data_IF_571262203410
#
_entry.id   IF_571262203410
#
_cell.length_a   1.000
_cell.length_b   1.000
_cell.length_c   1.000
_cell.angle_alpha   90.00
_cell.angle_beta   90.00
_cell.angle_gamma   90.00
#
_symmetry.space_group_name_H-M   'P 1'
#
loop_
_entity.id
_entity.type
_entity.pdbx_description
1 polymer ?
#
# COMPACT_ATOMS: atom_id res chain seq x y z
N UNK A 1 -3.51 -7.85 3.09
CA UNK A 1 -3.24 -8.17 1.56
C UNK A 1 -2.31 -9.21 2.18
N UNK A 2 -3.36 -10.26 2.22
CA UNK A 2 -2.75 -11.70 2.28
C UNK A 2 -1.84 -12.69 1.40
N UNK A 3 -1.27 -13.21 0.82
CA UNK A 3 -0.26 -14.09 -0.07
C UNK A 3 0.91 -15.03 0.23
N UNK A 4 1.50 -15.93 -0.51
CA UNK A 4 2.12 -16.43 -0.15
C UNK A 4 3.95 -16.54 -0.99
N UNK A 5 5.02 -16.56 0.09
CA UNK A 5 5.96 -16.10 -0.64
C UNK A 5 7.34 -17.38 -0.13
N UNK A 6 8.11 -17.73 -1.13
CA UNK A 6 9.27 -18.13 -1.45
C UNK A 6 10.29 -17.84 -1.91
N UNK A 7 11.42 -17.51 -0.80
CA UNK A 7 12.60 -16.61 -0.75
C UNK A 7 13.54 -17.62 -0.49
N UNK A 8 14.63 -18.11 -1.57
CA UNK A 8 16.03 -18.44 -1.02
C UNK A 8 16.91 -17.59 0.04
N UNK A 9 17.82 -18.20 0.42
CA UNK A 9 19.02 -17.75 1.31
C UNK A 9 19.81 -16.98 0.47
N UNK A 10 19.73 -15.40 1.10
CA UNK A 10 20.87 -14.80 -0.04
C UNK A 10 19.63 -13.94 -1.01
N UNK A 11 18.60 -13.64 -0.82
CA UNK A 11 17.39 -13.22 -1.17
C UNK A 11 16.57 -12.32 -0.61
N UNK A 12 16.13 -11.52 -0.96
CA UNK A 12 15.26 -10.55 -0.44
C UNK A 12 13.71 -10.48 -0.80
N UNK A 13 12.53 -10.24 -0.04
CA UNK A 13 11.08 -9.65 -0.52
C UNK A 13 10.87 -8.21 0.02
N UNK A 14 10.28 -7.68 -1.23
CA UNK A 14 9.20 -7.03 -0.39
C UNK A 14 7.82 -6.59 -1.00
N UNK A 15 6.91 -6.36 -0.37
CA UNK A 15 5.43 -6.12 -0.47
C UNK A 15 5.30 -4.42 -0.02
N UNK A 16 4.77 -3.64 -0.37
CA UNK A 16 4.14 -2.44 -0.36
C UNK A 16 2.90 -2.16 -0.78
N UNK A 17 1.52 -1.79 0.31
CA UNK A 17 0.55 -0.91 -0.01
C UNK A 17 0.80 0.35 0.05
N UNK A 18 0.62 1.52 -1.00
CA UNK A 18 0.64 2.70 -0.98
C UNK A 18 -0.89 3.41 -1.37
N UNK A 19 -1.02 4.03 -0.35
CA UNK A 19 -2.20 5.18 0.00
C UNK A 19 -2.31 6.45 -0.67
N UNK A 20 -3.41 6.74 -1.34
CA UNK A 20 -2.94 8.05 -1.44
C UNK A 20 -4.15 8.96 -2.41
N UNK A 21 -4.18 10.06 -2.06
CA UNK A 21 -5.54 11.01 -2.92
C UNK A 21 -5.27 11.25 -4.02
N UNK A 22 -6.32 10.97 -5.20
CA UNK A 22 -5.78 11.76 -6.32
C UNK A 22 -5.75 13.19 -6.58
N UNK A 23 -4.61 13.88 -7.24
CA UNK A 23 -4.10 14.96 -7.16
C UNK A 23 -3.56 15.71 -6.16
N UNK A 24 -3.22 14.82 -4.94
CA UNK A 24 -2.28 14.84 -4.28
C UNK A 24 -1.00 14.20 -4.22
N UNK A 25 -0.01 14.85 -5.23
CA UNK A 25 1.38 14.03 -5.06
C UNK A 25 1.71 14.16 -4.78
N UNK A 26 1.95 14.62 -3.30
CA UNK A 26 2.92 14.66 -2.30
C UNK A 26 2.39 13.56 -1.06
N UNK A 27 0.92 13.70 -0.81
CA UNK A 27 0.61 12.85 0.62
C UNK A 27 0.22 11.04 0.01
N UNK A 28 1.05 10.68 0.77
CA UNK A 28 0.61 9.25 0.46
C UNK A 28 0.88 8.43 2.02
N UNK A 29 0.44 7.38 1.99
CA UNK A 29 0.89 6.45 3.21
C UNK A 29 1.28 5.45 3.12
N UNK A 30 2.51 4.46 3.07
CA UNK A 30 2.86 3.17 2.73
C UNK A 30 3.03 2.36 3.82
N UNK A 31 2.72 1.05 3.55
CA UNK A 31 2.40 0.37 4.35
C UNK A 31 3.32 -1.01 3.79
N UNK A 32 4.58 -1.55 4.47
CA UNK A 32 5.28 -2.93 3.93
C UNK A 32 5.53 -3.50 4.57
N UNK A 33 5.94 -4.54 4.25
CA UNK A 33 6.29 -5.97 4.92
C UNK A 33 7.25 -6.40 4.20
N UNK A 34 8.64 -6.44 4.78
CA UNK A 34 10.11 -7.17 3.80
C UNK A 34 10.02 -8.77 4.72
N UNK A 35 10.25 -9.42 3.68
CA UNK A 35 10.50 -11.23 3.23
C UNK A 35 11.58 -11.38 3.44
N UNK A 36 12.02 -11.47 4.70
CA UNK A 36 13.77 -12.17 4.31
C UNK A 36 14.15 -13.48 4.14
N UNK A 37 15.38 -13.48 3.50
CA UNK A 37 15.23 -14.71 2.97
C UNK A 37 15.41 -16.10 3.52
N UNK A 38 15.79 -17.61 2.99
CA UNK A 38 15.34 -18.55 3.73
C UNK A 38 13.40 -18.42 4.13
N UNK A 39 12.93 -18.12 3.42
CA UNK A 39 11.39 -17.76 3.73
C UNK A 39 10.83 -18.49 2.80
N UNK A 40 9.89 -19.24 3.32
CA UNK A 40 8.54 -20.24 2.86
C UNK A 40 7.17 -20.00 3.21
N UNK A 41 6.30 -19.46 3.18
CA UNK A 41 5.15 -19.14 3.66
C UNK A 41 3.80 -18.22 3.60
N UNK A 42 3.30 -18.14 3.95
CA UNK A 42 1.98 -16.94 4.35
C UNK A 42 2.67 -15.92 5.01
N UNK A 43 2.37 -14.66 3.99
CA UNK A 43 2.66 -13.49 4.75
C UNK A 43 1.33 -13.10 4.62
N UNK A 44 1.34 -11.95 5.61
CA UNK A 44 -0.24 -10.84 5.74
C UNK A 44 0.50 -8.90 6.03
N UNK A 45 0.11 -8.65 4.79
CA UNK A 45 0.37 -7.18 5.45
C UNK A 45 -0.76 -6.63 5.35
N UNK A 46 -0.86 -6.00 7.08
CA UNK A 46 -1.63 -5.63 7.26
C UNK A 46 -1.74 -3.67 7.10
N UNK A 47 -2.79 -2.83 6.71
CA UNK A 47 -2.57 -1.59 6.70
C UNK A 47 -4.07 -0.77 7.35
N UNK A 48 -3.87 -0.05 8.16
CA UNK A 48 -4.56 1.05 8.39
C UNK A 48 -4.52 1.91 8.07
N UNK A 49 -4.42 2.75 7.06
CA UNK A 49 -3.88 4.17 6.71
C UNK A 49 -4.76 5.21 7.32
N UNK A 50 -3.86 6.07 8.25
CA UNK A 50 -4.88 7.88 8.46
C UNK A 50 -4.41 8.61 7.06
N UNK A 51 -4.89 9.11 6.62
CA UNK A 51 -4.92 9.92 5.61
C UNK A 51 -5.86 11.19 5.42
N UNK A 52 -5.10 12.67 5.33
CA UNK A 52 -5.68 13.53 4.85
C UNK A 52 -5.75 14.29 3.51
N UNK A 53 -7.21 14.95 2.62
CA UNK A 53 -7.36 15.40 1.68
C UNK A 53 -8.13 16.04 1.68
N UNK A 54 -7.54 17.41 0.56
CA UNK A 54 -8.53 18.24 0.65
C UNK A 54 -9.20 18.15 -0.27
N UNK A 55 -10.36 18.81 -0.83
CA UNK A 55 -11.09 19.19 -2.13
C UNK A 55 -10.94 20.37 -2.55
N UNK A 56 -10.65 20.31 -3.96
CA UNK A 56 -9.92 21.13 -4.76
C UNK A 56 -10.79 22.15 -4.54
N UNK A 57 -10.21 23.49 -5.03
CA UNK A 57 -11.18 24.64 -4.45
C UNK A 57 -11.89 24.45 -6.19
N UNK A 58 -12.86 24.63 -6.33
CA UNK A 58 -14.08 24.40 -7.22
C UNK A 58 -14.22 22.47 -7.84
N UNK A 59 -13.73 21.85 -7.12
CA UNK A 59 -13.65 20.41 -7.15
C UNK A 59 -14.83 19.62 -6.11
N UNK A 60 -15.19 18.74 -6.85
CA UNK A 60 -16.40 18.02 -6.19
C UNK A 60 -15.95 16.24 -5.32
N UNK A 61 -14.68 16.02 -5.95
CA UNK A 61 -13.91 14.65 -5.71
C UNK A 61 -12.88 14.87 -5.38
N UNK A 62 -12.28 13.90 -4.40
CA UNK A 62 -10.77 13.33 -4.09
C UNK A 62 -10.80 11.80 -3.80
N UNK A 63 -10.53 10.80 -4.95
CA UNK A 63 -10.53 9.14 -5.28
C UNK A 63 -9.44 8.79 -4.24
N UNK A 64 -9.33 8.09 -3.01
CA UNK A 64 -8.53 7.02 -2.61
C UNK A 64 -8.31 6.04 -3.59
N UNK A 65 -7.16 6.48 -3.95
CA UNK A 65 -5.90 5.08 -4.31
C UNK A 65 -5.19 4.29 -3.91
N UNK A 66 -5.47 2.67 -3.77
CA UNK A 66 -5.07 2.01 -3.20
C UNK A 66 -3.84 1.13 -3.75
N UNK A 67 -2.52 1.49 -4.41
CA UNK A 67 -1.72 0.85 -5.21
C UNK A 67 -0.88 -0.32 -4.58
N UNK A 68 -0.87 -1.44 -4.68
CA UNK A 68 0.62 -2.63 -4.34
C UNK A 68 1.25 -3.65 -5.27
N UNK A 69 2.39 -3.46 -4.24
CA UNK A 69 3.30 -3.88 -5.64
C UNK A 69 4.21 -4.45 -4.48
N UNK A 70 4.58 -5.98 -5.16
CA UNK A 70 5.69 -6.62 -4.47
C UNK A 70 6.59 -7.09 -5.56
N UNK A 71 8.38 -6.94 -4.51
CA UNK A 71 9.71 -6.76 -5.08
C UNK A 71 10.38 -8.34 -4.90
N UNK A 72 11.26 -8.70 -5.56
CA UNK A 72 11.61 -9.15 -4.90
C UNK A 72 13.39 -9.08 -5.49
N UNK A 73 14.59 -9.47 -4.95
CA UNK A 73 15.83 -9.12 -4.95
C UNK A 73 16.67 -9.63 -4.80
N UNK A 74 17.94 -10.25 -5.06
CA UNK A 74 18.06 -10.29 -6.66
C UNK A 74 17.49 -10.56 -7.68
N UNK A 75 16.54 -11.03 -8.87
CA UNK A 75 15.96 -11.60 -9.61
C UNK A 75 16.53 -12.83 -10.40
N UNK A 76 18.10 -12.91 -10.49
CA UNK A 76 18.23 -14.28 -10.47
C UNK A 76 18.56 -15.48 -9.94
N UNK A 77 17.64 -15.70 -8.85
CA UNK A 77 17.60 -16.60 -8.03
C UNK A 77 16.09 -16.92 -7.88
N UNK A 78 16.05 -18.45 -7.98
CA UNK A 78 14.41 -19.06 -8.47
C UNK A 78 13.88 -18.76 -6.72
N UNK A 79 12.63 -17.66 -7.09
CA UNK A 79 11.86 -17.26 -5.78
C UNK A 79 10.35 -16.87 -6.24
N UNK A 80 9.20 -16.83 -5.57
CA UNK A 80 8.17 -16.01 -5.69
C UNK A 80 7.18 -15.66 -4.75
N UNK A 81 6.98 -14.48 -5.48
CA UNK A 81 5.88 -13.98 -4.59
C UNK A 81 4.22 -14.21 -4.87
N UNK A 82 3.49 -14.73 -4.67
CA UNK A 82 2.45 -14.74 -5.07
C UNK A 82 1.02 -13.90 -3.94
N UNK A 83 0.37 -13.77 -4.68
CA UNK A 83 -0.63 -12.66 -3.68
C UNK A 83 -2.21 -13.02 -4.19
N UNK A 84 -2.72 -13.63 -3.16
CA UNK A 84 -3.53 -14.27 -3.55
C UNK A 84 -5.05 -13.19 -3.16
N UNK A 85 -5.14 -12.55 -2.66
CA UNK A 85 -6.19 -12.08 -2.38
C UNK A 85 -5.82 -10.42 -1.15
N UNK A 86 -6.70 -9.41 -2.05
CA UNK A 86 -6.57 -7.85 -1.02
C UNK A 86 -8.14 -8.04 -0.27
N UNK A 87 -7.90 -8.76 1.00
CA UNK A 87 -8.60 -8.51 1.53
C UNK A 87 -8.79 -7.17 2.87
N UNK A 88 -9.76 -6.78 2.44
CA UNK A 88 -10.32 -5.04 3.15
C UNK A 88 -11.66 -5.03 3.65
N UNK A 89 -12.03 -4.99 4.79
CA UNK A 89 -12.83 -4.28 5.71
C UNK A 89 -12.54 -2.64 5.94
N UNK A 90 -13.60 -2.06 4.92
CA UNK A 90 -13.34 -0.94 5.08
C UNK A 90 -14.19 -0.13 6.15
N UNK A 91 -13.55 0.27 6.74
CA UNK A 91 -14.00 1.33 8.03
C UNK A 91 -13.58 2.86 7.60
N UNK A 92 -14.38 3.56 7.40
CA UNK A 92 -13.68 5.45 7.16
C UNK A 92 -14.51 5.76 8.34
N UNK A 93 -13.38 6.62 9.16
CA UNK A 93 -13.73 7.60 10.03
C UNK A 93 -13.67 9.13 9.78
N UNK A 94 -14.62 9.99 9.47
CA UNK A 94 -14.62 11.17 9.03
C UNK A 94 -14.10 11.88 9.77
N UNK A 95 -12.90 12.85 9.91
CA UNK A 95 -13.13 14.47 10.52
C UNK A 95 -13.54 15.20 8.76
N UNK A 96 -14.49 16.11 9.05
CA UNK A 96 -14.72 17.34 7.82
C UNK A 96 -14.14 18.58 8.72
N UNK A 97 -13.60 19.10 7.56
CA UNK A 97 -12.89 20.59 7.98
C UNK A 97 -13.05 21.26 6.66
N UNK A 98 -13.57 22.70 7.09
CA UNK A 98 -13.61 23.70 6.02
C UNK A 98 -12.25 24.71 5.59
N UNK A 99 -12.27 24.58 4.61
CA UNK A 99 -10.62 25.55 4.49
C UNK A 99 -10.95 26.57 3.03
N UNK A 100 -10.90 27.81 3.65
CA UNK A 100 -11.25 28.88 2.45
C UNK A 100 -10.16 28.39 1.41
N UNK A 101 -10.55 28.72 0.55
CA UNK A 101 -9.74 28.57 -0.75
C UNK A 101 -9.42 30.23 -1.00
N UNK A 102 -7.88 30.73 -1.17
CA UNK A 102 -7.24 31.48 -1.52
C UNK A 102 -7.14 31.81 -3.09
N UNK A 103 -7.64 32.66 -3.65
CA UNK A 103 -7.52 32.22 -5.35
C UNK A 103 -5.86 33.23 -5.41
#
# INVERSE_FOLDING_TARGET
MIGFAQIPAGAKGQCTNTFSFTGSNANHVDYAISLAGAYSGNFDLHSSPGILSWSPCGGSTAILNMNTACNISPTNKPALIAVDHVSGKLTVKFGVQWRTCHH
#
